data_IF_289251863632
#
_entry.id   IF_289251863632
#
_cell.length_a   1.000
_cell.length_b   1.000
_cell.length_c   1.000
_cell.angle_alpha   90.00
_cell.angle_beta   90.00
_cell.angle_gamma   90.00
#
_symmetry.space_group_name_H-M   'P 1'
#
loop_
_entity.id
_entity.type
_entity.pdbx_description
1 polymer ?
#
# COMPACT_ATOMS: atom_id res chain seq x y z
N UNK A 1 3.66 13.00 -11.15
CA UNK A 1 3.82 12.00 -12.53
C UNK A 1 5.32 11.95 -12.99
N UNK A 2 6.39 13.46 -12.98
CA UNK A 2 7.89 13.00 -13.34
C UNK A 2 8.57 12.41 -12.05
N UNK A 3 8.22 12.32 -11.53
CA UNK A 3 8.76 11.59 -9.79
C UNK A 3 8.80 9.95 -10.19
N UNK A 4 7.06 9.45 -10.44
CA UNK A 4 7.08 8.37 -10.97
C UNK A 4 7.18 7.47 -11.85
N UNK A 5 7.83 8.46 -12.81
CA UNK A 5 8.41 8.25 -14.45
C UNK A 5 10.16 7.45 -13.71
N UNK A 6 10.27 8.86 -13.24
CA UNK A 6 12.29 8.69 -12.76
C UNK A 6 12.15 7.11 -11.96
N UNK A 7 11.08 7.28 -10.83
CA UNK A 7 11.43 5.72 -9.98
C UNK A 7 11.44 4.83 -10.68
N UNK A 8 10.32 4.47 -11.92
CA UNK A 8 10.07 3.58 -12.85
C UNK A 8 10.85 3.12 -13.30
N UNK A 9 12.32 4.01 -13.86
CA UNK A 9 13.64 3.93 -14.70
C UNK A 9 14.64 3.62 -13.82
N UNK A 10 14.27 3.69 -12.26
CA UNK A 10 14.97 3.10 -11.08
C UNK A 10 14.61 2.43 -10.27
N UNK A 11 14.06 1.69 -10.16
CA UNK A 11 13.34 0.50 -10.07
C UNK A 11 14.13 -0.93 -10.64
N UNK A 12 14.16 -0.55 -12.59
CA UNK A 12 14.66 -1.68 -13.04
C UNK A 12 16.29 -1.98 -12.60
N UNK A 13 16.69 -1.39 -12.09
CA UNK A 13 18.52 -0.74 -11.40
C UNK A 13 18.40 -1.26 -10.11
N UNK A 14 17.74 -0.98 -9.20
CA UNK A 14 17.74 -1.12 -7.75
C UNK A 14 16.90 -2.51 -7.41
N UNK A 15 16.28 -3.09 -7.56
CA UNK A 15 15.12 -4.18 -7.89
C UNK A 15 14.11 -3.25 -6.80
N UNK A 16 12.84 -4.35 -6.87
CA UNK A 16 11.35 -3.70 -6.36
C UNK A 16 11.64 -3.96 -4.93
N UNK A 17 12.39 -4.90 -4.12
CA UNK A 17 12.07 -5.04 -2.71
C UNK A 17 12.76 -4.17 -1.53
N UNK A 18 13.93 -3.27 -1.95
CA UNK A 18 14.54 -2.22 -1.24
C UNK A 18 13.50 -1.25 -1.16
N UNK A 19 12.99 -1.03 -2.69
CA UNK A 19 12.19 0.55 -3.11
C UNK A 19 11.24 0.39 -2.17
N UNK A 20 10.30 -0.74 -1.96
CA UNK A 20 9.21 -1.03 -0.94
C UNK A 20 9.53 -0.25 0.10
N UNK A 21 10.70 -0.67 0.83
CA UNK A 21 11.13 -0.36 2.43
C UNK A 21 11.65 0.82 2.65
N UNK A 22 12.51 1.17 1.63
CA UNK A 22 12.77 2.26 1.62
C UNK A 22 11.75 3.97 1.75
N UNK A 23 11.08 3.56 0.81
CA UNK A 23 9.40 4.22 0.61
C UNK A 23 8.88 3.82 1.54
N UNK A 24 8.21 3.24 2.17
CA UNK A 24 7.59 2.81 3.33
C UNK A 24 8.11 3.73 4.60
N UNK A 25 9.70 3.50 5.14
CA UNK A 25 10.51 4.14 5.86
C UNK A 25 10.42 5.42 5.94
N UNK A 26 10.41 6.17 4.33
CA UNK A 26 10.58 7.62 4.25
C UNK A 26 9.03 8.10 4.73
N UNK A 27 8.20 7.54 4.29
CA UNK A 27 6.43 8.04 4.61
C UNK A 27 5.77 7.96 6.15
N UNK A 28 6.55 6.58 6.35
CA UNK A 28 6.52 6.87 7.93
C UNK A 28 7.13 8.13 8.55
N UNK A 29 8.46 8.06 8.17
CA UNK A 29 9.05 9.40 8.79
C UNK A 29 8.59 10.64 8.79
N UNK A 30 8.40 10.83 7.66
CA UNK A 30 7.70 12.27 6.63
C UNK A 30 6.31 12.42 7.74
N UNK A 31 5.01 11.21 7.81
CA UNK A 31 4.37 11.47 8.55
C UNK A 31 4.15 11.94 9.70
N UNK A 32 5.44 11.28 10.58
CA UNK A 32 5.38 11.46 12.52
C UNK A 32 5.87 12.39 12.06
N UNK A 33 6.50 13.50 11.50
CA UNK A 33 7.23 14.54 11.61
C UNK A 33 5.94 16.14 10.89
N UNK A 34 5.19 15.24 9.87
CA UNK A 34 4.33 15.90 9.30
C UNK A 34 3.10 15.94 11.09
N UNK A 35 2.58 15.02 11.56
CA UNK A 35 2.17 15.34 12.62
C UNK A 35 2.35 15.88 13.53
N UNK A 36 3.24 15.69 14.30
CA UNK A 36 4.08 16.67 15.28
C UNK A 36 3.93 18.31 14.83
N UNK A 37 4.31 18.63 13.57
CA UNK A 37 3.81 20.06 12.97
C UNK A 37 2.62 20.50 12.99
N UNK A 38 2.24 19.26 13.06
CA UNK A 38 0.85 19.76 13.26
C UNK A 38 0.09 19.76 14.37
N UNK A 39 0.54 19.05 15.16
CA UNK A 39 0.02 19.40 17.15
C UNK A 39 1.10 20.55 17.59
N UNK A 40 2.27 20.96 17.06
CA UNK A 40 2.69 22.38 17.11
C UNK A 40 1.96 23.53 16.63
N UNK A 41 1.87 23.30 15.82
CA UNK A 41 0.55 24.36 14.98
C UNK A 41 -0.92 24.69 15.92
N UNK A 42 -1.23 23.84 16.25
CA UNK A 42 -2.58 23.73 17.46
C UNK A 42 -2.42 24.11 18.66
N UNK A 43 -1.11 23.73 19.20
CA UNK A 43 -1.59 24.48 21.23
C UNK A 43 -0.22 25.07 20.72
N UNK A 44 0.41 25.33 20.22
CA UNK A 44 1.96 26.25 20.76
C UNK A 44 2.27 27.62 19.79
N UNK A 45 1.40 27.63 18.60
CA UNK A 45 1.37 28.49 17.28
C UNK A 45 2.60 28.44 17.04
N UNK A 46 3.56 27.94 16.63
CA UNK A 46 5.12 28.20 16.83
C UNK A 46 4.78 29.05 15.03
N UNK A 47 5.79 30.04 14.85
CA UNK A 47 5.75 30.81 13.56
C UNK A 47 6.93 30.00 12.90
N UNK A 48 5.85 29.53 11.54
CA UNK A 48 6.55 28.36 10.62
C UNK A 48 6.38 27.08 10.91
N UNK A 49 5.30 26.63 11.45
CA UNK A 49 4.99 25.39 11.86
C UNK A 49 3.91 25.08 10.66
N UNK A 50 2.87 26.28 9.82
CA UNK A 50 2.61 26.15 9.11
C UNK A 50 3.10 26.09 7.83
N UNK A 51 4.15 26.07 7.49
CA UNK A 51 5.01 26.53 6.01
C UNK A 51 5.47 25.05 6.41
N UNK A 52 6.04 24.62 7.59
CA UNK A 52 6.79 23.45 8.00
C UNK A 52 5.73 22.43 7.26
N UNK A 53 4.28 22.30 7.53
CA UNK A 53 3.56 21.40 7.37
C UNK A 53 3.44 20.91 5.77
N UNK A 54 3.30 22.12 5.19
CA UNK A 54 2.79 22.33 3.65
C UNK A 54 3.86 21.27 2.92
N UNK A 55 5.21 21.59 3.50
CA UNK A 55 6.27 21.03 3.13
C UNK A 55 6.50 19.67 3.15
N UNK A 56 6.05 18.89 4.32
CA UNK A 56 6.15 17.42 5.07
C UNK A 56 4.66 17.17 3.89
N UNK A 57 3.93 17.68 3.35
CA UNK A 57 2.96 16.91 2.90
C UNK A 57 3.53 16.40 1.03
N UNK A 58 4.17 17.50 0.66
CA UNK A 58 5.06 17.37 -0.39
C UNK A 58 6.38 16.35 -0.44
N UNK A 59 6.82 16.06 0.42
CA UNK A 59 7.76 14.83 0.91
C UNK A 59 7.08 13.64 0.82
N UNK A 60 6.15 13.98 1.43
CA UNK A 60 5.21 12.68 2.27
C UNK A 60 4.56 12.37 0.40
N UNK A 61 4.36 12.89 -0.22
CA UNK A 61 3.58 12.45 -1.63
C UNK A 61 4.77 12.70 -2.64
N UNK A 62 5.94 12.41 -2.32
CA UNK A 62 7.70 12.12 -3.60
C UNK A 62 7.41 10.56 -2.66
N UNK A 63 7.08 10.23 -1.35
CA UNK A 63 7.74 9.07 -0.84
C UNK A 63 6.45 7.85 -1.55
N UNK A 64 5.42 7.95 -1.03
CA UNK A 64 3.90 7.57 -1.90
C UNK A 64 4.46 7.44 -3.67
N UNK A 65 4.64 8.80 -4.10
CA UNK A 65 4.88 8.66 -5.56
C UNK A 65 5.93 7.27 -6.06
N UNK A 66 6.73 6.84 -5.21
CA UNK A 66 8.17 6.38 -5.61
C UNK A 66 7.91 4.59 -5.35
N UNK A 67 6.52 4.11 -4.78
CA UNK A 67 6.50 2.76 -4.31
C UNK A 67 5.20 2.77 -4.72
N UNK A 68 3.69 3.34 -4.10
CA UNK A 68 2.73 3.08 -3.69
C UNK A 68 2.14 3.22 -5.22
N UNK A 69 2.47 4.27 -5.57
CA UNK A 69 1.41 4.33 -7.04
C UNK A 69 1.59 3.81 -7.94
N UNK A 70 2.62 2.93 -8.18
CA UNK A 70 2.57 1.93 -9.48
C UNK A 70 3.45 1.16 -9.18
N UNK A 71 3.90 0.52 -8.34
CA UNK A 71 4.84 -0.54 -8.16
C UNK A 71 3.83 -1.63 -6.99
N UNK A 72 2.98 -1.18 -6.68
CA UNK A 72 2.08 -2.06 -5.57
C UNK A 72 1.32 -2.68 -6.96
N UNK A 73 0.89 -1.82 -8.02
CA UNK A 73 -0.40 -2.64 -9.22
C UNK A 73 1.16 -3.38 -9.78
N UNK A 74 2.28 -3.40 -10.35
CA UNK A 74 3.18 -3.97 -10.59
C UNK A 74 3.69 -5.65 -9.71
N UNK A 75 3.85 -5.58 -8.33
CA UNK A 75 4.16 -6.62 -7.70
C UNK A 75 2.63 -7.33 -7.76
N UNK A 76 1.88 -6.95 -7.82
CA UNK A 76 0.08 -7.60 -7.86
C UNK A 76 -0.16 -8.46 -9.15
N UNK A 77 0.48 -8.24 -10.34
CA UNK A 77 0.32 -8.48 -11.30
C UNK A 77 1.38 -9.70 -11.62
N UNK A 78 2.49 -9.70 -10.98
CA UNK A 78 3.78 -10.47 -11.19
C UNK A 78 3.85 -12.18 -10.03
N UNK A 79 2.48 -11.19 -9.03
CA UNK A 79 2.50 -12.99 -8.35
C UNK A 79 0.99 -13.63 -8.49
N UNK A 80 0.70 -12.83 -9.63
CA UNK A 80 -0.98 -13.51 -10.13
C UNK A 80 -0.48 -14.74 -11.32
N UNK A 81 -1.05 -15.54 -11.61
CA UNK A 81 -0.73 -16.43 -12.53
C UNK A 81 -1.42 -15.94 -13.87
N UNK A 82 -1.05 -16.14 -15.40
CA UNK A 82 -1.57 -15.51 -16.49
C UNK A 82 -3.11 -15.74 -16.45
N UNK A 83 -3.72 -16.93 -16.55
CA UNK A 83 -4.91 -16.80 -16.54
C UNK A 83 -5.92 -16.69 -15.47
N UNK A 84 -5.65 -16.01 -14.58
CA UNK A 84 -6.22 -15.31 -13.29
C UNK A 84 -5.63 -13.58 -13.27
N UNK A 85 -4.43 -13.39 -13.86
CA UNK A 85 -4.29 -11.84 -13.48
C UNK A 85 -5.42 -10.46 -13.83
N UNK A 86 -5.77 -11.06 -14.59
CA UNK A 86 -6.96 -9.79 -15.17
C UNK A 86 -8.29 -9.55 -14.23
N UNK A 87 -8.11 -10.81 -13.53
CA UNK A 87 -9.79 -10.75 -12.25
C UNK A 87 -8.69 -10.32 -11.24
N UNK A 88 -7.79 -10.81 -11.23
CA UNK A 88 -7.15 -10.39 -9.74
C UNK A 88 -7.05 -9.02 -9.53
N UNK A 89 -6.56 -8.14 -10.65
CA UNK A 89 -6.16 -6.86 -11.00
C UNK A 89 -7.90 -6.14 -10.62
N UNK A 90 -9.11 -7.04 -10.89
CA UNK A 90 -10.22 -6.66 -11.04
C UNK A 90 -10.66 -6.27 -9.21
N UNK A 91 -9.92 -7.31 -8.46
CA UNK A 91 -10.62 -7.19 -7.29
C UNK A 91 -9.57 -6.89 -6.61
N UNK A 92 -8.48 -6.43 -7.02
CA UNK A 92 -7.67 -5.06 -6.42
C UNK A 92 -7.81 -3.49 -6.57
N UNK A 93 -8.47 -3.55 -7.94
CA UNK A 93 -8.90 -2.60 -7.95
C UNK A 93 -10.07 -2.03 -7.23
N UNK A 94 -11.19 -2.76 -6.82
CA UNK A 94 -12.34 -2.82 -6.19
C UNK A 94 -11.84 -2.90 -4.55
N UNK A 95 -10.88 -3.62 -4.32
CA UNK A 95 -10.35 -2.65 -2.41
C UNK A 95 -9.75 -1.72 -2.75
N UNK A 96 -9.44 -0.71 -3.50
CA UNK A 96 -8.26 0.06 -3.24
C UNK A 96 -10.00 1.21 -3.42
N UNK A 97 -10.90 1.36 -4.45
CA UNK A 97 -11.98 1.47 -4.44
C UNK A 97 -12.67 1.83 -3.09
N UNK A 98 -12.80 0.72 -2.39
CA UNK A 98 -13.81 0.78 -0.99
C UNK A 98 -12.94 1.21 -0.33
N UNK A 99 -11.69 0.84 0.05
CA UNK A 99 -10.48 1.84 0.80
C UNK A 99 -10.83 3.23 0.29
N UNK A 100 -10.73 3.73 -0.68
CA UNK A 100 -11.19 5.05 -1.05
C UNK A 100 -12.34 5.69 -0.15
N UNK A 101 -13.32 4.84 -0.80
CA UNK A 101 -14.29 5.75 -0.32
C UNK A 101 -14.60 5.57 0.99
N UNK A 102 -13.68 4.91 1.74
CA UNK A 102 -13.84 4.83 3.54
C UNK A 102 -13.19 6.11 3.58
N UNK A 103 -11.94 6.01 2.88
CA UNK A 103 -11.30 7.42 3.68
C UNK A 103 -12.49 9.22 2.99
N UNK A 104 -12.96 8.88 1.69
CA UNK A 104 -13.24 10.49 1.46
C UNK A 104 -14.47 10.43 2.23
N UNK A 105 -15.30 9.21 3.07
CA UNK A 105 -16.73 9.18 3.78
C UNK A 105 -16.32 9.36 5.63
N UNK A 106 -15.23 8.91 5.90
CA UNK A 106 -14.48 8.53 7.04
C UNK A 106 -13.88 9.98 7.67
N UNK A 107 -12.96 10.71 6.63
CA UNK A 107 -12.33 12.09 6.54
C UNK A 107 -12.96 13.05 6.94
N UNK A 108 -13.91 13.08 6.15
CA UNK A 108 -14.70 14.63 6.43
C UNK A 108 -16.09 14.30 8.05
N UNK A 109 -15.97 13.28 8.19
CA UNK A 109 -16.85 12.90 9.67
C UNK A 109 -15.65 13.26 10.95
N UNK A 110 -15.11 12.17 10.25
CA UNK A 110 -13.82 12.67 11.62
C UNK A 110 -12.85 13.87 12.30
N UNK A 111 -12.75 14.93 11.08
CA UNK A 111 -12.37 16.09 10.76
C UNK A 111 -13.57 17.07 11.59
N UNK A 112 -14.93 16.64 10.96
CA UNK A 112 -16.56 17.55 11.89
C UNK A 112 -16.57 17.28 13.44
N UNK A 113 -16.13 16.18 13.83
CA UNK A 113 -16.14 15.70 15.02
C UNK A 113 -14.94 15.81 15.71
N UNK A 114 -13.53 16.34 15.45
CA UNK A 114 -12.52 16.92 16.25
C UNK A 114 -12.12 18.38 15.60
N UNK A 115 -12.67 18.95 14.61
CA UNK A 115 -12.20 20.54 14.72
C UNK A 115 -12.84 20.72 16.00
N UNK A 116 -11.95 22.27 16.25
CA UNK A 116 -12.21 23.01 17.42
C UNK A 116 -12.94 24.17 17.21
N UNK A 117 -13.50 24.52 17.93
CA UNK A 117 -14.39 26.09 18.18
C UNK A 117 -14.78 26.56 17.13
N UNK A 118 -15.93 26.95 16.35
CA UNK A 118 -15.98 27.01 14.43
C UNK A 118 -15.94 28.18 13.93
N UNK A 119 -14.48 28.71 13.41
CA UNK A 119 -14.31 29.88 12.91
C UNK A 119 -13.14 30.21 13.41
N UNK A 120 -11.97 29.59 14.23
CA UNK A 120 -11.07 29.96 14.20
C UNK A 120 -9.99 29.05 13.44
N UNK A 121 -10.32 27.39 13.06
CA UNK A 121 -9.29 26.54 12.77
C UNK A 121 -8.30 26.02 14.06
N UNK A 122 -8.34 26.48 15.29
CA UNK A 122 -7.42 26.44 16.46
C UNK A 122 -8.35 25.25 17.05
N UNK A 123 -7.64 24.88 18.30
CA UNK A 123 -7.85 24.46 19.33
C UNK A 123 -8.99 22.91 19.29
N UNK A 124 -8.36 22.27 17.67
CA UNK A 124 -9.42 21.13 18.09
C UNK A 124 -8.20 19.99 17.97
N UNK A 125 -8.41 18.71 18.35
CA UNK A 125 -8.29 17.59 18.30
C UNK A 125 -7.51 16.83 17.02
N UNK A 126 -7.09 17.49 16.01
CA UNK A 126 -7.35 17.18 14.59
C UNK A 126 -6.12 16.52 14.49
N UNK A 127 -5.00 16.21 15.37
CA UNK A 127 -3.85 15.98 14.99
C UNK A 127 -4.04 14.33 15.95
N UNK A 128 -4.95 13.52 16.43
CA UNK A 128 -5.17 12.54 16.68
C UNK A 128 -5.84 11.94 15.57
N UNK A 129 -6.44 12.97 14.40
CA UNK A 129 -6.44 11.67 13.28
C UNK A 129 -4.96 11.36 12.46
N UNK A 130 -4.13 12.15 12.28
CA UNK A 130 -2.74 12.00 11.69
C UNK A 130 -2.23 11.13 12.75
N UNK A 131 -2.60 10.98 13.98
CA UNK A 131 -1.72 10.16 14.87
C UNK A 131 -2.36 8.61 14.30
N UNK A 132 -3.76 8.21 14.31
CA UNK A 132 -4.52 7.13 13.36
C UNK A 132 -3.73 6.69 12.29
N UNK A 133 -3.18 7.47 11.61
CA UNK A 133 -2.68 7.33 10.15
C UNK A 133 -0.97 6.79 10.54
N UNK A 134 -0.79 7.25 11.22
CA UNK A 134 0.77 7.22 12.00
C UNK A 134 0.93 5.90 12.12
N UNK A 135 -0.22 5.29 13.27
CA UNK A 135 -0.72 3.91 13.60
C UNK A 135 -0.23 3.08 12.46
N UNK A 136 -1.23 3.59 11.46
CA UNK A 136 -1.39 2.41 10.13
C UNK A 136 -0.32 2.51 9.52
N UNK A 137 0.44 3.71 9.72
CA UNK A 137 1.51 3.34 8.23
C UNK A 137 2.56 2.47 9.24
N UNK A 138 2.82 2.86 10.31
CA UNK A 138 3.54 1.84 11.02
C UNK A 138 3.18 0.24 10.75
N UNK A 139 1.83 -0.21 11.20
CA UNK A 139 1.63 -1.82 10.57
C UNK A 139 2.04 -2.05 8.95
N UNK A 140 1.83 -1.27 8.35
CA UNK A 140 2.01 -1.06 6.82
C UNK A 140 3.23 -1.59 6.84
N UNK A 141 4.51 -0.47 7.61
CA UNK A 141 6.08 -0.93 7.61
C UNK A 141 6.43 -2.46 8.26
N UNK A 142 5.82 -2.70 9.43
CA UNK A 142 5.54 -4.02 9.83
C UNK A 142 5.64 -5.01 9.40
N UNK A 143 4.16 -5.08 8.30
CA UNK A 143 3.97 -5.98 7.40
C UNK A 143 4.98 -6.05 6.30
N UNK A 144 4.78 -5.03 5.43
CA UNK A 144 6.20 -4.93 3.97
C UNK A 144 7.53 -5.61 5.30
N UNK A 145 8.04 -5.21 6.17
CA UNK A 145 9.21 -5.46 7.50
C UNK A 145 9.19 -7.21 7.27
N UNK A 146 8.24 -7.60 7.72
CA UNK A 146 7.56 -9.01 7.98
C UNK A 146 8.06 -9.98 6.43
N UNK A 147 7.36 -9.25 5.43
CA UNK A 147 6.92 -9.89 4.00
C UNK A 147 8.63 -10.12 3.20
N UNK A 148 9.63 -8.47 3.95
CA UNK A 148 10.89 -8.78 3.28
C UNK A 148 11.84 -10.08 4.09
N UNK A 149 10.97 -10.15 5.51
CA UNK A 149 12.45 -11.20 6.30
C UNK A 149 11.31 -12.61 5.71
N UNK A 150 10.62 -12.86 5.42
CA UNK A 150 10.05 -14.11 4.63
C UNK A 150 10.59 -14.25 3.22
N UNK A 151 11.23 -13.56 2.96
CA UNK A 151 11.33 -13.31 1.52
C UNK A 151 12.95 -13.46 1.94
N UNK A 152 13.74 -13.49 2.97
CA UNK A 152 15.37 -13.56 2.72
C UNK A 152 15.46 -15.33 2.91
N UNK A 153 15.20 -16.03 2.37
CA UNK A 153 16.09 -17.44 1.98
C UNK A 153 15.91 -18.71 2.08
N UNK A 154 14.87 -18.84 1.31
CA UNK A 154 14.94 -19.60 0.26
C UNK A 154 14.05 -20.44 -0.66
N UNK A 155 13.96 -19.25 -1.84
CA UNK A 155 13.41 -19.52 -3.33
C UNK A 155 13.57 -20.81 -3.90
N UNK A 156 14.79 -21.59 -3.45
CA UNK A 156 15.03 -22.76 -3.64
C UNK A 156 14.27 -23.97 -3.11
N UNK A 157 13.92 -23.40 -1.82
CA UNK A 157 13.11 -24.87 -0.79
C UNK A 157 12.38 -25.81 -2.18
N UNK A 158 12.49 -26.82 -1.88
CA UNK A 158 12.12 -27.75 -3.27
C UNK A 158 10.38 -28.16 -2.88
N UNK A 159 10.06 -27.19 -1.85
CA UNK A 159 8.66 -27.57 -1.87
C UNK A 159 7.73 -26.45 -3.03
N UNK A 160 8.51 -25.48 -2.36
CA UNK A 160 8.34 -24.14 -3.58
C UNK A 160 8.39 -24.17 -4.82
N UNK A 161 9.41 -24.88 -5.62
CA UNK A 161 9.45 -25.53 -6.71
C UNK A 161 8.75 -26.27 -7.15
N UNK A 162 8.49 -27.63 -6.18
CA UNK A 162 7.13 -28.62 -6.55
C UNK A 162 5.66 -27.78 -6.81
N UNK A 163 5.43 -27.13 -5.66
CA UNK A 163 3.92 -26.62 -5.73
C UNK A 163 4.13 -25.70 -7.02
N UNK A 164 5.31 -24.93 -7.71
CA UNK A 164 5.75 -24.26 -8.86
C UNK A 164 5.08 -24.64 -9.97
N UNK A 165 5.84 -25.84 -10.35
CA UNK A 165 5.44 -27.08 -11.05
C UNK A 165 4.44 -28.00 -11.52
N UNK A 166 3.59 -27.89 -10.67
CA UNK A 166 2.44 -28.52 -10.27
C UNK A 166 1.32 -27.50 -10.63
N UNK A 167 1.18 -26.43 -10.47
CA UNK A 167 0.60 -25.22 -10.85
C UNK A 167 0.81 -24.76 -12.21
N UNK A 168 2.12 -24.86 -12.81
CA UNK A 168 2.46 -24.72 -13.96
C UNK A 168 2.00 -25.71 -15.03
N UNK A 169 2.23 -27.02 -14.37
CA UNK A 169 1.16 -27.65 -15.77
C UNK A 169 0.12 -28.13 -15.33
N UNK A 170 -0.42 -27.78 -14.23
CA UNK A 170 -2.19 -27.26 -14.04
C UNK A 170 -3.11 -26.07 -14.79
N UNK A 171 -2.07 -25.03 -15.52
CA UNK A 171 -1.92 -24.17 -16.13
C UNK A 171 -2.58 -24.40 -17.69
N UNK A 172 -0.98 -25.23 -18.03
CA UNK A 172 -0.82 -25.47 -19.33
C UNK A 172 -2.14 -26.53 -19.70
N UNK A 173 -2.57 -27.38 -18.57
CA UNK A 173 -4.11 -28.47 -18.73
C UNK A 173 -5.18 -27.08 -19.16
N UNK A 174 -5.28 -26.17 -18.03
CA UNK A 174 -6.77 -25.66 -18.25
C UNK A 174 -6.66 -24.57 -19.64
N UNK A 175 -5.03 -24.49 -19.78
CA UNK A 175 -4.61 -23.51 -21.50
C UNK A 175 -5.28 -24.61 -22.65
N UNK A 176 -4.54 -25.58 -22.31
CA UNK A 176 -5.36 -26.74 -23.42
C UNK A 176 -6.50 -26.59 -23.15
N UNK A 177 -7.66 -26.90 -22.05
CA UNK A 177 -8.45 -27.13 -22.42
C UNK A 177 -9.78 -25.99 -22.64
N UNK A 178 -9.03 -24.87 -22.54
CA UNK A 178 -9.72 -23.33 -23.58
C UNK A 178 -11.02 -23.44 -22.31
N UNK A 179 -10.66 -23.69 -21.00
CA UNK A 179 -12.11 -23.47 -20.19
C UNK A 179 -11.96 -22.04 -19.53
N UNK A 180 -13.21 -20.99 -19.63
CA UNK A 180 -13.26 -19.65 -18.93
C UNK A 180 -13.07 -20.00 -17.45
N UNK A 181 -11.73 -19.26 -16.67
CA UNK A 181 -11.42 -19.45 -15.49
C UNK A 181 -12.63 -18.32 -14.55
N UNK A 182 -12.96 -19.20 -13.43
CA UNK A 182 -14.18 -18.40 -12.56
C UNK A 182 -13.88 -17.72 -11.51
N UNK A 183 -14.38 -16.90 -11.00
CA UNK A 183 -14.42 -16.28 -9.65
C UNK A 183 -14.02 -16.80 -8.48
N UNK A 184 -14.42 -18.20 -8.35
CA UNK A 184 -14.11 -19.43 -7.72
C UNK A 184 -13.05 -20.07 -7.67
N UNK A 185 -12.06 -20.09 -8.46
CA UNK A 185 -10.86 -20.34 -8.99
C UNK A 185 -9.85 -20.12 -8.08
N UNK A 186 -9.91 -18.76 -7.81
CA UNK A 186 -9.21 -17.92 -6.49
C UNK A 186 -9.27 -18.80 -5.03
N UNK A 187 -10.58 -19.29 -5.01
CA UNK A 187 -10.21 -20.35 -3.61
C UNK A 187 -10.10 -21.66 -4.02
N UNK A 188 -9.85 -22.38 -4.83
CA UNK A 188 -9.42 -23.71 -5.11
C UNK A 188 -8.71 -24.39 -4.08
N UNK A 189 -7.13 -23.47 -4.64
CA UNK A 189 -5.63 -23.68 -3.82
C UNK A 189 -5.23 -22.72 -2.56
N UNK A 190 -4.50 -23.71 -2.24
CA UNK A 190 -3.81 -22.87 -0.64
C UNK A 190 -3.24 -21.41 -1.52
N UNK A 191 -2.30 -21.72 -2.62
CA UNK A 191 -1.54 -20.33 -3.09
C UNK A 191 -2.16 -19.50 -3.81
N UNK A 192 -3.35 -20.00 -4.52
CA UNK A 192 -4.32 -19.35 -4.85
C UNK A 192 -4.46 -18.42 -3.66
N UNK A 193 -5.16 -18.87 -2.75
CA UNK A 193 -5.83 -18.05 -1.68
C UNK A 193 -4.72 -17.30 -0.54
N UNK A 194 -3.68 -17.69 -0.92
CA UNK A 194 -2.54 -16.88 0.07
C UNK A 194 -2.25 -15.76 -0.57
N UNK A 195 -2.34 -15.58 -2.04
CA UNK A 195 -2.10 -14.62 -3.66
C UNK A 195 -3.22 -13.33 -3.36
N UNK A 196 -4.68 -14.31 -3.20
CA UNK A 196 -5.84 -13.48 -3.06
C UNK A 196 -5.85 -12.22 -2.32
N UNK A 197 -5.45 -13.55 -0.55
CA UNK A 197 -5.21 -12.50 0.02
C UNK A 197 -4.45 -11.58 0.46
N UNK A 198 -3.04 -11.33 -0.32
CA UNK A 198 -1.74 -10.74 -0.31
C UNK A 198 -2.51 -9.65 -1.61
N UNK A 199 -3.11 -9.88 -2.33
CA UNK A 199 -3.84 -8.63 -3.25
C UNK A 199 -5.00 -7.95 -2.30
N UNK A 200 -5.68 -8.30 -1.81
CA UNK A 200 -6.31 -7.77 -0.93
C UNK A 200 -6.03 -6.84 0.27
N UNK A 201 -4.95 -7.46 0.66
CA UNK A 201 -4.35 -6.47 1.82
C UNK A 201 -3.37 -5.21 1.26
N UNK A 202 -3.01 -5.66 0.14
CA UNK A 202 -2.60 -4.53 -0.36
C UNK A 202 -3.28 -3.50 -1.41
N UNK A 203 -4.51 -4.17 -1.68
CA UNK A 203 -5.63 -2.99 -2.00
C UNK A 203 -5.69 -1.97 -0.87
N UNK A 204 -6.29 -2.68 0.58
CA UNK A 204 -6.47 -1.86 1.57
C UNK A 204 -5.51 -1.05 1.71
N UNK A 205 -4.14 -1.96 2.52
CA UNK A 205 -2.92 -0.42 2.49
C UNK A 205 -2.50 0.31 1.55
N UNK A 206 -3.26 0.36 0.61
CA UNK A 206 -2.81 1.17 -0.47
C UNK A 206 -3.23 2.71 -0.20
N UNK A 207 -4.54 2.86 0.20
CA UNK A 207 -4.86 4.03 0.96
C UNK A 207 -5.02 4.26 2.65
#
# INVERSE_FOLDING_TARGET
MIVSISFALMVDRVGRRPIFLLATGGMFGTLCVWTLTCGLYEQHRAPGANIAMIVFIWVFSFFYATAWSGLLIGYAVEILPYSLRAKGLMILNIAIQVALCLNNQANPVAMDHWKGEEGTGYGGNTWILYLIYVIWVFFELCFVFYMFYHANGNDQHPTVQFEFREIRDTIRLEQAANTSTKYIDFFKTKGNRYRLIVIIALGIFSQ
#
